data_IF_996792372130
#
_entry.id   IF_996792372130
#
_cell.length_a   1.000
_cell.length_b   1.000
_cell.length_c   1.000
_cell.angle_alpha   90.00
_cell.angle_beta   90.00
_cell.angle_gamma   90.00
#
_symmetry.space_group_name_H-M   'P 1'
#
loop_
_entity.id
_entity.type
_entity.pdbx_description
1 polymer ?
#
# COMPACT_ATOMS: atom_id res chain seq x y z
N UNK A 1 -30.06 2.42 -9.53
CA UNK A 1 -28.66 2.82 -8.80
C UNK A 1 -28.80 3.27 -7.70
N UNK A 2 -28.05 2.35 -6.72
CA UNK A 2 -27.97 3.18 -5.40
C UNK A 2 -26.67 3.73 -5.49
N UNK A 3 -27.38 5.08 -4.33
CA UNK A 3 -26.48 5.95 -4.69
C UNK A 3 -25.01 5.50 -3.43
N UNK A 4 -24.08 5.80 -3.93
CA UNK A 4 -22.48 5.51 -3.64
C UNK A 4 -23.24 6.01 -1.67
N UNK A 5 -23.02 5.36 -0.92
CA UNK A 5 -23.21 5.66 0.56
C UNK A 5 -22.13 6.92 0.86
N UNK A 6 -22.70 7.89 1.72
CA UNK A 6 -21.72 8.89 2.04
C UNK A 6 -21.08 8.36 3.35
N UNK A 7 -19.69 9.51 2.93
CA UNK A 7 -18.68 9.11 4.37
C UNK A 7 -18.94 9.11 5.48
N UNK A 8 -19.12 7.91 6.37
CA UNK A 8 -19.27 8.15 7.64
C UNK A 8 -18.87 9.38 8.52
N UNK A 9 -17.75 10.11 8.23
CA UNK A 9 -17.32 11.42 8.81
C UNK A 9 -16.69 11.83 8.04
N UNK A 10 -16.33 13.41 7.82
CA UNK A 10 -15.41 14.07 6.94
C UNK A 10 -14.22 14.30 7.75
N UNK A 11 -13.39 13.43 8.42
CA UNK A 11 -12.45 13.27 9.29
C UNK A 11 -11.32 14.45 8.76
N UNK A 12 -11.33 14.62 7.88
CA UNK A 12 -10.23 15.63 7.46
C UNK A 12 -10.58 16.94 7.92
N UNK A 13 -12.01 17.10 8.03
CA UNK A 13 -12.01 18.08 8.44
C UNK A 13 -12.26 18.72 9.91
N UNK A 14 -12.63 17.79 10.61
CA UNK A 14 -12.40 17.41 12.22
C UNK A 14 -11.16 17.35 13.01
N UNK A 15 -9.67 16.74 11.59
CA UNK A 15 -8.43 16.48 12.31
C UNK A 15 -7.60 17.06 10.82
N UNK A 16 -7.32 18.29 10.87
CA UNK A 16 -6.52 18.51 9.87
C UNK A 16 -5.31 18.71 10.11
N UNK A 17 -4.88 19.04 10.94
CA UNK A 17 -3.43 19.56 11.09
C UNK A 17 -3.12 17.49 10.83
N UNK A 18 -3.40 16.42 11.21
CA UNK A 18 -3.28 15.26 11.61
C UNK A 18 -2.99 14.90 10.09
N UNK A 19 -4.23 14.83 9.57
CA UNK A 19 -4.46 14.55 8.39
C UNK A 19 -3.15 15.45 7.48
N UNK A 20 -3.02 16.40 7.52
CA UNK A 20 -1.91 17.16 6.72
C UNK A 20 -0.19 16.36 7.19
N UNK A 21 -0.14 15.95 8.50
CA UNK A 21 0.95 15.13 8.28
C UNK A 21 1.11 13.89 8.19
N UNK A 22 0.10 13.18 8.01
CA UNK A 22 0.20 12.54 6.98
C UNK A 22 0.42 12.37 5.74
N UNK A 23 0.05 13.46 5.20
CA UNK A 23 0.20 13.47 3.92
C UNK A 23 1.89 14.03 3.99
N UNK A 24 2.16 14.76 4.62
CA UNK A 24 3.43 15.19 4.54
C UNK A 24 4.79 13.73 4.49
N UNK A 25 4.16 12.76 5.46
CA UNK A 25 4.56 11.66 5.85
C UNK A 25 4.70 10.88 3.81
N UNK A 26 3.91 10.86 3.65
CA UNK A 26 3.60 10.55 1.85
C UNK A 26 4.52 11.11 0.77
N UNK A 27 4.60 12.41 1.16
CA UNK A 27 5.54 13.07 0.51
C UNK A 27 6.76 13.24 0.41
N UNK A 28 7.49 12.47 1.53
CA UNK A 28 8.48 12.21 1.71
C UNK A 28 8.64 10.83 1.15
N UNK A 29 7.56 10.15 0.48
CA UNK A 29 8.40 8.71 -0.06
C UNK A 29 8.50 8.72 -1.55
N UNK A 30 8.23 10.81 -2.02
CA UNK A 30 8.11 11.34 -3.71
C UNK A 30 9.80 11.00 -3.75
N UNK A 31 10.87 11.28 -2.59
CA UNK A 31 12.66 11.39 -3.11
C UNK A 31 12.60 10.00 -2.26
N UNK A 32 12.07 8.97 -2.00
CA UNK A 32 12.70 7.64 -1.52
C UNK A 32 13.34 6.38 -2.54
N UNK A 33 14.82 6.17 -1.81
CA UNK A 33 15.58 5.43 -2.57
C UNK A 33 14.95 3.79 -2.92
N UNK A 34 14.07 3.70 -2.48
CA UNK A 34 12.19 2.18 -3.04
C UNK A 34 12.15 2.84 -4.55
N UNK A 35 11.71 3.87 -4.53
CA UNK A 35 10.76 4.46 -6.34
C UNK A 35 9.43 4.08 -6.42
N UNK A 36 8.67 5.05 -6.87
CA UNK A 36 7.77 5.54 -6.77
C UNK A 36 6.92 3.94 -7.22
N UNK A 37 6.81 2.68 -8.33
CA UNK A 37 6.40 1.92 -8.47
C UNK A 37 6.33 0.76 -7.60
N UNK A 38 7.63 0.43 -6.86
CA UNK A 38 7.50 -0.57 -5.67
C UNK A 38 6.64 -0.29 -4.64
N UNK A 39 6.40 1.41 -4.11
CA UNK A 39 5.88 1.94 -2.66
C UNK A 39 4.55 1.83 -3.31
N UNK A 40 3.84 1.63 -4.89
CA UNK A 40 2.25 1.88 -5.34
C UNK A 40 1.92 0.28 -5.14
N UNK A 41 3.03 -0.91 -5.79
CA UNK A 41 2.92 -2.22 -5.39
C UNK A 41 2.79 -2.48 -4.34
N UNK A 42 3.35 -2.08 -3.30
CA UNK A 42 3.05 -2.34 -1.97
C UNK A 42 2.16 -1.68 -1.15
N UNK A 43 1.45 -0.79 -1.59
CA UNK A 43 0.05 0.34 -1.54
C UNK A 43 -0.82 -0.20 -1.55
N UNK A 44 -0.68 -0.74 -3.28
CA UNK A 44 -1.93 -1.82 -3.74
C UNK A 44 -2.44 -2.93 -2.92
N UNK A 45 -1.36 -3.54 -2.81
CA UNK A 45 -1.07 -5.18 -2.09
C UNK A 45 -2.04 -4.79 -0.92
N UNK A 46 -1.08 -3.87 0.35
CA UNK A 46 -1.46 -3.61 1.43
C UNK A 46 -3.39 -3.51 1.42
N UNK A 47 -3.31 -2.63 0.57
CA UNK A 47 -4.97 -2.22 0.37
C UNK A 47 -5.69 -3.23 0.08
N UNK A 48 -5.25 -3.92 -0.68
CA UNK A 48 -6.11 -5.46 -0.77
C UNK A 48 -6.61 -6.55 0.22
N UNK A 49 -5.22 -6.39 1.08
CA UNK A 49 -5.68 -7.58 2.25
C UNK A 49 -6.60 -6.57 3.27
N UNK A 50 -6.53 -5.50 3.36
CA UNK A 50 -7.11 -4.78 4.18
C UNK A 50 -8.34 -4.24 3.86
N UNK A 51 -8.90 -4.25 2.38
CA UNK A 51 -10.55 -3.92 1.87
C UNK A 51 -10.48 -3.07 1.75
N UNK A 52 -9.39 -2.29 1.50
CA UNK A 52 -10.06 -0.75 1.28
C UNK A 52 -9.44 -0.17 -0.16
N UNK A 53 -10.96 -0.55 -0.50
CA UNK A 53 -11.55 0.15 -1.87
C UNK A 53 -10.97 1.35 -2.58
N UNK A 54 -11.08 2.17 -1.40
CA UNK A 54 -10.72 3.61 -2.05
C UNK A 54 -8.84 3.53 -1.98
N UNK A 55 -8.69 3.15 -1.33
CA UNK A 55 -6.77 3.17 -1.49
C UNK A 55 -6.53 2.21 -2.74
N UNK A 56 -7.19 1.11 -2.51
CA UNK A 56 -7.32 0.34 -3.91
C UNK A 56 -7.04 1.14 -5.54
N UNK A 57 -8.33 2.00 -5.53
CA UNK A 57 -8.88 2.32 -6.61
C UNK A 57 -7.52 3.63 -6.84
N UNK A 58 -7.03 4.19 -6.00
CA UNK A 58 -5.94 5.13 -5.56
C UNK A 58 -4.73 4.70 -6.49
N UNK A 59 -4.32 3.61 -5.56
CA UNK A 59 -3.24 3.38 -6.53
C UNK A 59 -3.02 2.57 -7.32
N UNK A 60 -4.06 1.85 -7.75
CA UNK A 60 -4.36 1.30 -9.03
C UNK A 60 -3.80 2.12 -10.25
N UNK A 61 -4.28 3.71 -10.29
CA UNK A 61 -4.59 4.15 -11.51
C UNK A 61 -3.20 5.18 -11.10
N UNK A 62 -2.72 5.41 -9.93
CA UNK A 62 -1.56 5.51 -9.79
C UNK A 62 -0.24 4.77 -10.85
N UNK A 63 -0.31 3.36 -10.51
CA UNK A 63 0.37 2.41 -11.08
C UNK A 63 0.16 2.10 -12.58
N UNK A 64 -1.01 2.82 -12.86
CA UNK A 64 -1.47 2.98 -14.62
C UNK A 64 -0.73 4.45 -15.12
N UNK A 65 -0.72 5.60 -14.23
CA UNK A 65 0.11 6.65 -14.77
C UNK A 65 1.73 6.35 -14.92
N UNK A 66 2.08 5.33 -14.12
CA UNK A 66 3.36 5.27 -14.13
C UNK A 66 4.17 3.86 -15.08
N UNK A 67 2.66 3.55 -15.53
CA UNK A 67 3.25 3.01 -17.32
C UNK A 67 3.03 0.93 -16.22
N UNK A 68 2.33 1.10 -15.12
CA UNK A 68 2.50 -0.45 -15.01
C UNK A 68 1.23 -1.24 -15.47
N UNK A 69 1.67 -2.52 -16.23
CA UNK A 69 0.64 -3.04 -17.23
C UNK A 69 -0.11 -4.14 -16.51
N UNK A 70 -1.53 -3.98 -17.03
CA UNK A 70 -2.68 -4.89 -16.12
C UNK A 70 -2.30 -5.61 -15.91
N UNK A 71 -1.55 -7.16 -16.37
CA UNK A 71 -1.03 -8.29 -16.10
C UNK A 71 -0.47 -8.17 -14.69
N UNK A 72 0.40 -7.02 -14.40
CA UNK A 72 0.97 -7.06 -13.46
C UNK A 72 0.17 -6.83 -11.76
N UNK A 73 -0.34 -5.50 -12.50
CA UNK A 73 -1.55 -5.30 -11.76
C UNK A 73 -2.28 -6.42 -10.92
N UNK A 74 -3.23 -7.03 -11.76
CA UNK A 74 -4.23 -8.17 -11.78
C UNK A 74 -3.57 -9.39 -11.15
N UNK A 75 -2.06 -9.75 -11.30
CA UNK A 75 -1.66 -10.61 -10.62
C UNK A 75 -1.02 -9.96 -9.41
N UNK A 76 -0.92 -9.28 -8.95
CA UNK A 76 -0.45 -8.65 -7.42
C UNK A 76 -1.40 -9.60 -6.54
N UNK A 77 -2.74 -9.65 -6.04
CA UNK A 77 -3.04 -10.61 -5.27
C UNK A 77 -2.82 -12.32 -5.12
N UNK A 78 -2.05 -12.52 -6.32
CA UNK A 78 -0.96 -14.21 -6.54
C UNK A 78 -0.12 -13.69 -6.84
N UNK A 79 0.93 -13.08 -6.44
CA UNK A 79 1.99 -12.27 -6.63
C UNK A 79 3.05 -13.71 -6.95
N UNK A 80 3.24 -14.23 -5.73
CA UNK A 80 3.46 -15.53 -5.42
C UNK A 80 3.48 -17.13 -6.23
N UNK A 81 2.94 -16.67 -6.90
CA UNK A 81 2.39 -17.62 -7.99
C UNK A 81 2.61 -17.51 -9.35
N UNK A 82 3.18 -16.62 -9.68
CA UNK A 82 3.69 -16.03 -11.07
C UNK A 82 5.17 -15.57 -10.82
N UNK A 83 5.80 -15.55 -11.96
CA UNK A 83 7.42 -15.04 -12.27
C UNK A 83 7.15 -13.78 -12.79
N UNK A 84 5.89 -12.48 -12.79
CA UNK A 84 6.01 -11.64 -13.32
C UNK A 84 7.09 -10.43 -12.19
N UNK A 85 7.19 -10.83 -10.76
CA UNK A 85 7.66 -9.86 -9.89
C UNK A 85 9.32 -10.45 -9.48
N UNK A 86 10.18 -9.23 -9.84
CA UNK A 86 11.79 -9.82 -9.58
C UNK A 86 11.52 -10.06 -7.96
N UNK A 87 13.24 -10.40 -7.40
CA UNK A 87 13.37 -10.87 -6.42
C UNK A 87 13.19 -10.01 -5.11
N UNK A 88 13.20 -8.70 -5.62
CA UNK A 88 13.12 -7.11 -4.71
C UNK A 88 11.46 -6.82 -4.48
N UNK A 89 11.06 -7.20 -5.53
CA UNK A 89 9.33 -6.38 -5.22
C UNK A 89 8.92 -7.86 -4.55
N UNK A 90 9.35 -8.93 -4.59
CA UNK A 90 8.97 -10.29 -4.01
C UNK A 90 9.41 -10.07 -2.32
N UNK A 91 10.33 -9.41 -2.23
CA UNK A 91 10.84 -9.54 -0.84
C UNK A 91 10.38 -8.49 0.09
N UNK A 92 10.02 -7.50 -0.77
CA UNK A 92 9.05 -5.95 -0.50
C UNK A 92 7.54 -6.68 0.05
N UNK A 93 6.58 -7.10 -0.77
CA UNK A 93 5.90 -8.02 -1.01
C UNK A 93 4.94 -9.03 0.50
N UNK A 94 6.52 -9.69 0.04
CA UNK A 94 6.29 -10.76 1.88
C UNK A 94 6.41 -9.61 2.70
N UNK A 95 7.63 -8.72 2.99
CA UNK A 95 7.66 -7.67 4.35
C UNK A 95 6.10 -6.93 4.37
N UNK A 96 5.72 -6.98 2.96
CA UNK A 96 4.30 -5.96 3.27
C UNK A 96 3.31 -6.76 3.66
N UNK A 97 3.02 -8.08 3.30
CA UNK A 97 2.32 -9.00 3.95
C UNK A 97 2.47 -9.28 5.26
N UNK A 98 3.26 -9.77 5.88
CA UNK A 98 4.04 -9.90 7.27
C UNK A 98 3.77 -8.87 7.76
N UNK A 99 4.09 -7.64 7.67
CA UNK A 99 3.60 -6.24 8.46
C UNK A 99 1.98 -6.34 8.66
N UNK A 100 0.93 -6.26 7.71
CA UNK A 100 0.20 -6.36 7.71
C UNK A 100 -0.65 -6.69 8.63
N UNK A 101 -0.29 -8.06 8.66
CA UNK A 101 -0.64 -9.23 9.09
C UNK A 101 -0.37 -9.62 10.71
N UNK A 102 0.54 -8.77 11.55
CA UNK A 102 0.78 -8.40 12.71
C UNK A 102 -0.24 -9.47 13.78
N UNK A 103 -1.08 -9.11 13.71
CA UNK A 103 -2.13 -9.06 14.82
C UNK A 103 -2.06 -10.96 14.39
N UNK A 104 -2.56 -11.67 13.02
CA UNK A 104 -2.95 -12.94 12.91
C UNK A 104 -1.64 -13.92 13.67
N UNK A 105 0.03 -13.56 13.24
CA UNK A 105 0.80 -14.27 13.94
C UNK A 105 1.90 -13.78 14.98
N UNK A 106 1.78 -14.24 15.51
CA UNK A 106 2.88 -13.53 16.76
C UNK A 106 4.36 -14.02 16.99
N UNK A 107 4.66 -15.03 15.79
CA UNK A 107 6.12 -15.94 15.30
C UNK A 107 6.81 -14.77 15.00
N UNK A 108 8.23 -14.76 15.21
CA UNK A 108 9.21 -14.32 14.62
C UNK A 108 9.20 -14.06 13.05
N UNK A 109 10.15 -12.53 12.95
CA UNK A 109 9.75 -12.30 11.43
C UNK A 109 11.39 -12.46 11.22
N UNK A 110 12.11 -12.93 11.55
CA UNK A 110 13.61 -13.34 11.00
C UNK A 110 13.73 -13.87 9.84
N UNK A 111 12.90 -14.97 8.96
CA UNK A 111 13.45 -15.33 8.12
C UNK A 111 12.69 -14.05 6.66
N UNK A 112 11.76 -13.40 7.04
CA UNK A 112 11.11 -12.53 5.57
C UNK A 112 12.33 -10.91 5.88
N UNK A 113 12.79 -11.00 7.25
CA UNK A 113 14.02 -9.49 7.60
C UNK A 113 15.26 -9.95 6.80
N UNK A 114 15.50 -11.25 7.13
CA UNK A 114 16.98 -11.38 6.83
C UNK A 114 17.09 -11.60 4.77
N UNK A 115 15.80 -12.32 4.15
CA UNK A 115 15.15 -12.10 2.85
C UNK A 115 15.19 -10.60 2.33
N UNK A 116 14.71 -9.40 2.90
CA UNK A 116 14.43 -8.51 2.82
C UNK A 116 16.35 -8.01 2.85
N UNK A 117 17.23 -8.26 4.06
CA UNK A 117 18.41 -7.40 3.88
C UNK A 117 19.13 -8.26 2.71
N UNK A 118 18.91 -9.44 2.07
CA UNK A 118 19.67 -9.18 0.84
C UNK A 118 19.73 -8.92 0.02
N UNK A 119 18.43 -7.79 -0.28
CA UNK A 119 18.42 -7.02 -1.54
C UNK A 119 17.76 -5.46 -1.29
N UNK A 120 18.08 -5.29 0.31
CA UNK A 120 18.07 -3.79 0.03
C UNK A 120 18.34 -3.44 1.12
N UNK A 121 19.07 -1.84 1.21
CA UNK A 121 19.96 -1.58 1.64
C UNK A 121 18.72 -1.04 3.46
N UNK A 122 19.67 -0.77 5.01
CA UNK A 122 19.16 -0.61 6.44
C UNK A 122 18.05 0.74 6.06
N UNK A 123 18.60 1.92 5.25
CA UNK A 123 17.51 3.13 4.79
C UNK A 123 16.10 2.58 4.10
N UNK A 124 16.22 1.65 3.19
CA UNK A 124 15.44 0.90 2.15
C UNK A 124 14.72 -0.02 3.46
N UNK A 125 15.08 -0.64 3.85
CA UNK A 125 14.00 -1.48 4.79
C UNK A 125 13.19 -1.19 5.83
N UNK A 126 13.75 0.53 6.17
CA UNK A 126 13.30 1.52 7.17
C UNK A 126 12.36 2.37 5.74
N UNK A 127 12.72 2.68 5.15
CA UNK A 127 11.67 3.01 4.13
C UNK A 127 10.28 2.13 3.84
N UNK A 128 10.48 1.04 3.73
CA UNK A 128 9.59 0.55 2.74
C UNK A 128 8.80 0.00 3.99
N UNK A 129 9.02 -0.12 5.58
CA UNK A 129 8.83 -0.64 6.60
C UNK A 129 7.97 0.81 7.13
N UNK A 130 7.84 2.17 6.96
CA UNK A 130 7.40 3.27 7.11
C UNK A 130 6.01 3.46 6.12
N UNK A 131 6.53 3.06 4.71
CA UNK A 131 5.51 3.12 3.78
C UNK A 131 4.30 2.17 4.23
N UNK A 132 4.81 0.59 4.44
CA UNK A 132 3.45 -0.40 5.35
C UNK A 132 2.64 0.13 6.00
N UNK A 133 3.67 1.00 7.19
CA UNK A 133 2.79 1.25 7.98
C UNK A 133 2.04 2.74 7.85
N UNK A 134 2.45 2.95 6.77
CA UNK A 134 1.69 4.51 6.60
C UNK A 134 0.91 4.31 5.44
N UNK A 135 0.51 3.16 4.64
CA UNK A 135 -0.79 2.55 4.38
C UNK A 135 -1.40 1.90 5.17
N UNK A 136 -1.51 1.09 6.05
CA UNK A 136 -1.84 0.71 6.81
C UNK A 136 -3.18 1.88 7.35
N UNK A 137 -2.44 2.92 7.59
CA UNK A 137 -3.15 3.83 8.88
C UNK A 137 -4.17 4.54 7.97
N UNK A 138 -3.35 4.83 6.52
CA UNK A 138 -4.54 4.95 5.50
C UNK A 138 -6.05 3.85 5.18
N UNK A 139 -5.62 3.08 5.40
CA UNK A 139 -6.47 1.67 5.38
C UNK A 139 -7.40 1.72 6.14
N UNK A 140 -7.05 2.23 7.26
CA UNK A 140 -8.11 2.14 9.05
C UNK A 140 -8.79 3.34 8.77
N UNK A 141 -8.36 4.40 8.16
CA UNK A 141 -9.04 5.66 7.60
C UNK A 141 -10.31 5.51 6.61
N UNK A 142 -9.95 4.94 5.61
CA UNK A 142 -10.20 4.74 4.63
C UNK A 142 -11.78 3.72 4.60
N UNK A 143 -11.68 2.92 5.39
CA UNK A 143 -12.30 1.68 5.67
C UNK A 143 -13.18 2.02 6.95
N UNK A 144 -12.89 2.79 8.35
CA UNK A 144 -13.41 3.29 9.43
C UNK A 144 -14.04 4.02 9.30
N UNK A 145 -13.90 4.92 8.39
CA UNK A 145 -15.14 6.35 7.93
C UNK A 145 -15.16 6.58 6.56
N UNK A 146 -15.56 5.06 5.77
CA UNK A 146 -16.33 5.04 4.23
C UNK A 146 -16.21 6.08 3.28
N UNK A 147 -14.43 6.09 3.33
CA UNK A 147 -13.97 6.73 1.61
C UNK A 147 -14.62 6.00 0.42
N UNK A 148 -14.69 6.66 -0.40
CA UNK A 148 -15.78 6.43 -1.52
C UNK A 148 -14.98 6.19 -2.78
N UNK A 149 -15.31 5.14 -3.62
CA UNK A 149 -14.65 5.14 -5.04
C UNK A 149 -15.96 5.72 -5.47
N UNK A 150 -15.05 6.73 -6.46
CA UNK A 150 -16.50 7.23 -7.91
C UNK A 150 -16.03 6.65 -9.05
N UNK A 151 -16.78 5.82 -9.89
CA UNK A 151 -16.57 5.15 -11.14
C UNK A 151 -15.83 6.27 -12.27
N UNK A 152 -14.66 6.50 -13.11
CA UNK A 152 -14.02 7.00 -13.49
C UNK A 152 -13.15 6.28 -14.59
N UNK A 153 -13.15 6.56 -15.93
CA UNK A 153 -12.22 6.35 -16.40
C UNK A 153 -10.97 5.46 -16.57
N UNK A 154 -10.37 4.57 -16.26
CA UNK A 154 -8.96 4.36 -15.93
C UNK A 154 -7.94 4.87 -17.37
N UNK A 155 -6.91 5.05 -16.78
CA UNK A 155 -5.41 5.54 -17.74
C UNK A 155 -5.00 4.81 -17.99
#
# INVERSE_FOLDING_TARGET
MSQAPALRLAWTKFAPKSFQAMIAVNGSFESSTLGKVLIDLVFARVSQINGCAYCLDMHVRDLRVQGEVWQRINSLATWREVSLFNERERAALDWAETLTRLADHHADRDAEYEALKAVFSDQEIVELSLAVAQINAWNRLGVGLRSQVVAKAMP
#
